data_IF_036878210056
#
_entry.id   IF_036878210056
#
_cell.length_a   1.000
_cell.length_b   1.000
_cell.length_c   1.000
_cell.angle_alpha   90.00
_cell.angle_beta   90.00
_cell.angle_gamma   90.00
#
_symmetry.space_group_name_H-M   'P 1'
#
loop_
_entity.id
_entity.type
_entity.pdbx_description
1 polymer ?
#
# COMPACT_ATOMS: atom_id res chain seq x y z
N UNK A 1 25.75 12.80 -10.78
CA UNK A 1 25.36 11.94 -9.58
C UNK A 1 24.57 11.17 -9.26
N UNK A 2 24.33 9.63 -9.56
CA UNK A 2 23.13 8.99 -9.12
C UNK A 2 22.72 9.00 -8.13
N UNK A 3 22.13 9.14 -7.14
CA UNK A 3 21.61 8.65 -5.74
C UNK A 3 21.67 7.03 -5.54
N UNK A 4 21.53 7.12 -4.22
CA UNK A 4 21.80 5.43 -3.69
C UNK A 4 20.67 5.02 -3.98
N UNK A 5 19.83 5.24 -4.05
CA UNK A 5 18.06 4.98 -4.55
C UNK A 5 18.15 4.87 -6.20
N UNK A 6 18.67 5.61 -7.18
CA UNK A 6 18.58 5.14 -8.83
C UNK A 6 19.83 3.94 -9.18
N UNK A 7 20.89 3.72 -8.33
CA UNK A 7 21.86 3.01 -8.33
C UNK A 7 21.03 1.53 -8.02
N UNK A 8 20.12 1.51 -7.23
CA UNK A 8 19.42 0.45 -6.43
C UNK A 8 18.51 -0.15 -7.85
N UNK A 9 17.74 1.16 -8.36
CA UNK A 9 16.57 0.68 -9.25
C UNK A 9 17.44 0.14 -10.18
N UNK A 10 18.76 0.63 -10.97
CA UNK A 10 18.89 0.15 -12.30
C UNK A 10 19.69 -1.12 -11.41
N UNK A 11 20.07 -2.00 -10.51
CA UNK A 11 20.72 -2.97 -10.29
C UNK A 11 19.09 -3.89 -10.73
N UNK A 12 18.13 -3.92 -9.96
CA UNK A 12 16.62 -4.61 -10.19
C UNK A 12 16.30 -4.29 -11.53
N UNK A 13 16.80 -3.41 -12.15
CA UNK A 13 16.46 -3.84 -13.72
C UNK A 13 17.29 -4.31 -14.60
N UNK A 14 18.37 -4.43 -14.34
CA UNK A 14 19.48 -5.25 -14.71
C UNK A 14 19.53 -6.93 -14.38
N UNK A 15 18.72 -6.95 -13.72
CA UNK A 15 18.82 -8.80 -13.33
C UNK A 15 17.74 -9.40 -14.66
N UNK A 16 18.14 -10.81 -14.94
CA UNK A 16 17.33 -11.16 -15.56
C UNK A 16 15.73 -11.72 -14.61
N UNK A 17 15.02 -11.89 -16.01
CA UNK A 17 13.41 -12.05 -15.37
C UNK A 17 13.44 -13.26 -14.28
N UNK A 18 14.66 -14.56 -14.60
CA UNK A 18 14.77 -15.78 -14.09
C UNK A 18 15.05 -15.51 -13.05
N UNK A 19 16.40 -14.67 -12.54
CA UNK A 19 16.85 -14.73 -11.50
C UNK A 19 15.57 -13.94 -10.73
N UNK A 20 14.75 -13.09 -10.97
CA UNK A 20 13.73 -12.02 -10.87
C UNK A 20 12.26 -12.85 -9.93
N UNK A 21 12.17 -14.05 -10.83
CA UNK A 21 11.52 -15.03 -10.60
C UNK A 21 11.84 -15.76 -9.45
N UNK A 22 13.25 -16.41 -9.50
CA UNK A 22 13.54 -17.40 -7.94
C UNK A 22 13.54 -16.16 -6.59
N UNK A 23 13.54 -14.74 -6.77
CA UNK A 23 13.79 -14.08 -5.89
C UNK A 23 12.34 -13.54 -4.99
N UNK A 24 11.25 -13.78 -6.47
CA UNK A 24 10.15 -12.94 -5.60
C UNK A 24 9.54 -14.02 -4.40
N UNK A 25 9.37 -14.97 -4.35
CA UNK A 25 9.09 -15.77 -2.84
C UNK A 25 9.35 -14.94 -2.12
N UNK A 26 11.10 -14.65 -1.72
CA UNK A 26 11.61 -14.46 -0.66
C UNK A 26 11.68 -12.85 -0.16
N UNK A 27 11.26 -12.16 -1.52
CA UNK A 27 10.76 -10.41 -1.50
C UNK A 27 9.18 -10.62 -0.78
N UNK A 28 8.50 -11.50 -0.71
CA UNK A 28 7.31 -11.45 -0.35
C UNK A 28 6.90 -11.79 0.79
N UNK A 29 7.86 -12.74 1.06
CA UNK A 29 8.12 -13.26 2.98
C UNK A 29 8.26 -11.76 3.51
N UNK A 30 9.44 -11.78 3.15
CA UNK A 30 10.29 -10.09 3.91
C UNK A 30 9.15 -8.76 4.10
N UNK A 31 8.32 -9.12 3.05
CA UNK A 31 7.35 -7.84 2.69
C UNK A 31 6.52 -7.76 4.24
N UNK A 32 5.71 -9.22 3.89
CA UNK A 32 5.37 -10.12 5.08
C UNK A 32 4.55 -9.51 6.52
N UNK A 33 6.89 -9.99 6.13
CA UNK A 33 7.12 -9.97 7.85
C UNK A 33 7.36 -8.55 8.05
N UNK A 34 7.96 -7.26 7.45
CA UNK A 34 7.58 -6.23 7.45
C UNK A 34 6.33 -5.76 7.68
N UNK A 35 5.50 -5.97 7.29
CA UNK A 35 3.74 -5.69 7.45
C UNK A 35 3.73 -6.15 8.74
N UNK A 36 3.54 -7.49 9.13
CA UNK A 36 3.30 -7.81 10.80
C UNK A 36 4.12 -7.50 12.02
N UNK A 37 5.42 -6.39 11.42
CA UNK A 37 6.11 -6.13 12.74
C UNK A 37 5.84 -4.43 12.37
N UNK A 38 5.31 -4.09 11.46
CA UNK A 38 4.86 -2.50 11.50
C UNK A 38 3.58 -2.16 12.00
N UNK A 39 2.52 -3.48 11.78
CA UNK A 39 1.62 -3.44 12.79
C UNK A 39 1.63 -3.78 14.33
N UNK A 40 3.08 -4.45 14.81
CA UNK A 40 3.31 -4.56 16.44
C UNK A 40 4.08 -3.26 17.14
N UNK A 41 4.93 -2.83 15.96
CA UNK A 41 5.47 -1.63 16.24
C UNK A 41 4.93 -0.44 16.96
N UNK A 42 4.73 -0.26 18.13
CA UNK A 42 4.29 1.48 18.76
C UNK A 42 4.66 2.71 17.77
N UNK A 43 4.55 2.86 17.04
CA UNK A 43 4.94 3.88 16.05
C UNK A 43 5.30 4.92 17.14
N UNK A 44 6.63 5.49 16.87
CA UNK A 44 6.84 6.74 17.84
C UNK A 44 6.57 7.99 17.27
N UNK A 45 5.46 7.66 16.45
CA UNK A 45 4.53 8.92 15.98
C UNK A 45 3.29 8.38 15.61
N UNK A 46 1.86 7.74 16.45
CA UNK A 46 0.65 7.28 16.62
C UNK A 46 0.27 7.93 15.44
N UNK A 47 -0.30 6.79 14.10
CA UNK A 47 -0.91 6.81 13.53
C UNK A 47 -2.23 6.22 13.66
N UNK A 48 -3.18 6.81 14.00
CA UNK A 48 -3.52 8.62 13.89
C UNK A 48 -3.19 9.80 14.07
N UNK A 49 -2.49 10.41 13.86
CA UNK A 49 -1.73 11.79 14.39
C UNK A 49 -3.22 12.28 15.55
N UNK A 50 -3.33 13.22 16.49
CA UNK A 50 -3.95 13.54 17.09
C UNK A 50 -5.26 14.84 16.55
N UNK A 51 -4.47 15.34 15.86
CA UNK A 51 -5.67 16.08 14.81
C UNK A 51 -6.36 15.56 13.89
N UNK A 52 -6.00 13.79 13.56
CA UNK A 52 -6.97 12.86 12.72
C UNK A 52 -8.16 12.87 13.17
N UNK A 53 -9.22 13.33 12.90
CA UNK A 53 -10.42 12.80 13.45
C UNK A 53 -10.88 14.14 13.78
N UNK A 54 -10.17 15.63 14.18
CA UNK A 54 -10.48 16.67 15.15
C UNK A 54 -11.30 17.41 13.82
N UNK A 55 -11.24 17.04 12.86
CA UNK A 55 -12.34 17.79 12.01
C UNK A 55 -13.32 17.34 12.25
N UNK A 56 -14.11 18.21 12.51
CA UNK A 56 -15.63 18.02 12.98
C UNK A 56 -16.38 17.83 11.60
N UNK A 57 -15.79 17.08 10.51
CA UNK A 57 -16.73 16.81 9.36
C UNK A 57 -17.94 15.52 9.78
N UNK A 58 -19.30 15.81 10.19
CA UNK A 58 -20.08 14.80 9.55
C UNK A 58 -19.55 14.30 8.67
N UNK A 59 -18.99 12.31 8.71
CA UNK A 59 -18.98 11.53 7.93
C UNK A 59 -20.19 11.75 7.15
N UNK A 60 -20.19 11.74 6.00
CA UNK A 60 -20.94 11.32 4.92
C UNK A 60 -21.35 9.97 5.29
N UNK A 61 -22.77 9.33 5.47
CA UNK A 61 -22.58 7.87 5.73
C UNK A 61 -22.49 7.04 4.45
N UNK A 62 -21.17 7.21 4.04
CA UNK A 62 -20.64 6.11 3.07
C UNK A 62 -20.68 4.86 3.49
N UNK A 63 -20.75 4.26 5.45
CA UNK A 63 -20.63 3.08 5.20
C UNK A 63 -22.49 2.25 4.81
N UNK A 64 -23.37 3.20 5.04
CA UNK A 64 -25.12 2.79 4.52
C UNK A 64 -24.43 3.12 3.06
N UNK A 65 -24.03 3.44 1.98
CA UNK A 65 -23.96 3.74 0.99
C UNK A 65 -23.30 3.00 -0.19
N UNK A 66 -22.19 2.06 0.47
CA UNK A 66 -20.72 1.39 -0.24
C UNK A 66 -21.48 0.62 -1.33
N UNK A 67 -22.96 -0.31 -0.79
CA UNK A 67 -23.00 -0.64 -2.10
C UNK A 67 -23.46 0.03 -4.07
N UNK A 68 -24.41 1.26 -3.20
CA UNK A 68 -24.90 1.98 -4.07
C UNK A 68 -23.16 2.76 -5.02
N UNK A 69 -22.50 3.10 -4.57
CA UNK A 69 -21.31 3.83 -5.05
C UNK A 69 -20.81 2.61 -6.05
N UNK A 70 -20.34 1.46 -5.14
CA UNK A 70 -19.33 0.38 -5.74
C UNK A 70 -20.24 -0.12 -7.25
N UNK A 71 -21.61 -0.10 -7.14
CA UNK A 71 -22.50 -0.50 -8.27
C UNK A 71 -22.44 0.33 -9.49
N UNK A 72 -22.27 1.61 -8.76
CA UNK A 72 -22.43 2.74 -9.77
C UNK A 72 -21.09 3.84 -10.90
N UNK A 73 -20.16 2.81 -9.74
CA UNK A 73 -18.60 3.46 -10.46
C UNK A 73 -17.94 2.13 -11.08
N UNK A 74 -18.13 1.02 -10.68
CA UNK A 74 -17.78 -0.68 -10.96
C UNK A 74 -18.66 -1.16 -11.87
N UNK A 75 -19.95 -0.92 -11.54
CA UNK A 75 -21.15 -1.64 -12.51
C UNK A 75 -21.77 -1.28 -13.98
N UNK A 76 -20.57 -0.77 -14.71
CA UNK A 76 -20.68 -0.55 -15.78
C UNK A 76 -19.76 -1.18 -16.78
N UNK A 77 -21.16 -2.30 -16.79
CA UNK A 77 -21.15 -3.06 -17.76
C UNK A 77 -20.74 -3.23 -19.12
N UNK A 78 -19.28 -3.40 -19.44
CA UNK A 78 -19.00 -3.51 -21.28
C UNK A 78 -19.97 -4.16 -21.96
N UNK A 79 -20.49 -4.27 -22.89
CA UNK A 79 -21.87 -4.20 -23.51
C UNK A 79 -21.03 -5.26 -24.59
#
# INVERSE_FOLDING_TARGET
>A
MSTPREELHELIDSLSDKAAADLLPELRLLKLQAEARAERSPSSGAWPPAWFGSIESTPPDLSEHIDEILTAEFGRNPK
#
